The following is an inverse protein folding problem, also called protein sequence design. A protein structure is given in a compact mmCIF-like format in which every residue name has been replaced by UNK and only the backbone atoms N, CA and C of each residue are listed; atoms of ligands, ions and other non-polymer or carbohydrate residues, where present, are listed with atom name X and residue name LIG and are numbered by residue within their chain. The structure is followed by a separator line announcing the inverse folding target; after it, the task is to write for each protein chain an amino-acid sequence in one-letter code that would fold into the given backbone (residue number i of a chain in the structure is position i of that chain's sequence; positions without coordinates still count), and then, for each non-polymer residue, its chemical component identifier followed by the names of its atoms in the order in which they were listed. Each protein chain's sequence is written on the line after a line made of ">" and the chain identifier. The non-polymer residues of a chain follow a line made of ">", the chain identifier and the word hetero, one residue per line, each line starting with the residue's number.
data_IF_504025068524
#
_entry.id   IF_504025068524
#
_cell.length_a   1.000
_cell.length_b   1.000
_cell.length_c   1.000
_cell.angle_alpha   90.00
_cell.angle_beta   90.00
_cell.angle_gamma   90.00
#
_symmetry.space_group_name_H-M   'P 1'
#
loop_
_entity.id
_entity.type
_entity.pdbx_description
1 polymer ?
#
# COMPACT_ATOMS: atom_id res chain seq x y z
N UNK A 1 -21.15 8.11 -36.85
CA UNK A 1 -19.96 6.84 -38.20
C UNK A 1 -20.12 7.78 -39.25
N UNK A 2 -18.97 8.28 -39.85
CA UNK A 2 -19.37 8.81 -41.35
C UNK A 2 -18.87 7.84 -42.05
N UNK A 3 -19.68 7.84 -43.16
CA UNK A 3 -19.84 6.65 -44.46
C UNK A 3 -18.80 7.05 -45.21
N UNK A 4 -18.39 6.20 -46.47
CA UNK A 4 -17.59 6.43 -47.13
C UNK A 4 -18.08 7.55 -48.54
N UNK A 5 -19.56 7.03 -48.69
CA UNK A 5 -20.02 7.92 -49.43
C UNK A 5 -20.67 9.22 -48.87
N UNK A 6 -20.32 9.84 -47.91
CA UNK A 6 -20.38 11.49 -47.28
C UNK A 6 -19.11 12.03 -47.49
N UNK A 7 -18.35 11.24 -47.47
CA UNK A 7 -16.90 12.00 -48.03
C UNK A 7 -16.78 12.60 -49.93
N UNK A 8 -18.06 11.81 -50.30
CA UNK A 8 -17.79 12.42 -51.71
C UNK A 8 -19.04 13.64 -51.88
N UNK A 9 -19.42 13.86 -50.92
CA UNK A 9 -20.58 15.54 -51.07
C UNK A 9 -19.83 16.04 -50.11
N UNK A 10 -19.21 17.21 -50.76
CA UNK A 10 -18.43 18.27 -49.77
C UNK A 10 -19.26 19.00 -49.02
N UNK A 11 -21.22 18.68 -49.31
CA UNK A 11 -21.65 19.57 -48.35
C UNK A 11 -21.87 18.73 -46.85
N UNK A 12 -21.97 17.30 -46.87
CA UNK A 12 -22.41 16.64 -46.31
C UNK A 12 -20.99 16.09 -45.04
N UNK A 13 -19.75 16.43 -45.88
CA UNK A 13 -18.53 16.28 -45.22
C UNK A 13 -18.08 17.45 -44.38
N UNK A 14 -18.66 18.49 -44.72
CA UNK A 14 -18.49 19.81 -43.95
C UNK A 14 -19.57 19.74 -43.00
N UNK A 15 -20.78 19.20 -43.39
CA UNK A 15 -21.45 19.48 -42.01
C UNK A 15 -21.09 18.48 -40.66
N UNK A 16 -20.77 17.25 -41.27
CA UNK A 16 -20.09 16.02 -40.40
C UNK A 16 -19.31 16.64 -39.77
N UNK A 17 -18.45 17.04 -40.22
CA UNK A 17 -16.69 17.50 -39.87
C UNK A 17 -17.17 18.96 -38.45
N UNK A 18 -18.52 19.53 -38.75
CA UNK A 18 -18.71 20.76 -37.82
C UNK A 18 -19.50 19.85 -36.59
N UNK A 19 -20.04 19.07 -36.91
CA UNK A 19 -20.95 18.36 -36.14
C UNK A 19 -20.09 17.35 -34.90
N UNK A 20 -18.85 17.12 -35.68
CA UNK A 20 -17.65 16.18 -34.97
C UNK A 20 -17.03 16.88 -33.83
N UNK A 21 -16.31 18.16 -34.18
CA UNK A 21 -16.26 19.73 -33.61
C UNK A 21 -16.71 20.31 -32.43
N UNK A 22 -18.38 20.25 -32.53
CA UNK A 22 -19.13 20.42 -31.98
C UNK A 22 -19.39 19.76 -30.33
N UNK A 23 -19.26 18.59 -31.02
CA UNK A 23 -19.10 17.06 -30.25
C UNK A 23 -18.08 17.42 -28.89
N UNK A 24 -16.52 17.25 -29.65
CA UNK A 24 -15.15 17.58 -28.83
C UNK A 24 -15.21 18.66 -28.14
N UNK A 25 -15.85 20.17 -28.74
CA UNK A 25 -16.41 21.03 -28.00
C UNK A 25 -16.76 20.91 -26.44
N UNK A 26 -18.08 19.94 -26.75
CA UNK A 26 -18.74 19.75 -25.74
C UNK A 26 -18.35 19.13 -24.25
N UNK A 27 -17.07 18.21 -24.57
CA UNK A 27 -16.40 17.15 -23.96
C UNK A 27 -15.02 17.84 -23.27
N UNK A 28 -14.08 18.48 -24.06
CA UNK A 28 -13.05 19.25 -23.89
C UNK A 28 -12.79 20.53 -23.91
N UNK A 29 -12.61 21.16 -22.91
CA UNK A 29 -11.70 22.45 -23.00
C UNK A 29 -10.90 22.74 -24.11
N UNK A 30 -10.65 24.45 -24.74
CA UNK A 30 -9.77 24.57 -25.14
C UNK A 30 -8.45 24.07 -25.22
N UNK A 31 -7.93 23.75 -23.94
CA UNK A 31 -7.01 23.23 -23.55
C UNK A 31 -6.37 21.98 -23.62
N UNK A 32 -8.04 21.01 -24.02
CA UNK A 32 -7.99 19.32 -24.35
C UNK A 32 -8.63 19.28 -23.04
N UNK A 33 -8.66 19.29 -22.10
CA UNK A 33 -8.78 18.79 -20.79
C UNK A 33 -9.81 18.19 -20.55
N UNK A 34 -10.91 17.24 -19.75
CA UNK A 34 -12.04 16.81 -20.03
C UNK A 34 -12.83 18.08 -18.95
N UNK A 35 -13.94 18.07 -19.26
CA UNK A 35 -14.64 19.26 -18.57
C UNK A 35 -15.46 18.19 -17.37
N UNK A 36 -15.16 18.57 -16.10
CA UNK A 36 -15.33 18.18 -14.78
C UNK A 36 -17.18 17.20 -14.81
N UNK A 37 -17.81 18.05 -15.32
CA UNK A 37 -19.56 18.14 -15.27
C UNK A 37 -20.15 17.13 -16.60
N UNK A 38 -18.86 16.93 -17.02
CA UNK A 38 -19.22 15.99 -18.35
C UNK A 38 -19.42 14.87 -17.50
N UNK A 39 -18.00 14.02 -16.98
CA UNK A 39 -17.44 13.04 -16.25
C UNK A 39 -19.28 12.31 -15.27
N UNK A 40 -19.79 11.55 -15.75
CA UNK A 40 -20.49 10.68 -14.82
C UNK A 40 -20.02 10.13 -13.76
N UNK A 41 -20.94 10.95 -12.79
CA UNK A 41 -20.43 10.00 -11.53
C UNK A 41 -20.34 8.77 -11.32
N UNK A 42 -19.15 8.23 -10.67
CA UNK A 42 -18.90 6.72 -10.61
C UNK A 42 -18.54 6.02 -11.71
N UNK A 43 -17.92 6.89 -12.88
CA UNK A 43 -17.51 6.73 -14.33
C UNK A 43 -16.18 6.34 -14.23
N UNK A 44 -15.66 6.82 -13.11
CA UNK A 44 -14.25 7.10 -13.20
C UNK A 44 -13.63 6.14 -12.03
N UNK A 45 -12.82 5.10 -12.32
CA UNK A 45 -12.69 3.69 -11.35
C UNK A 45 -11.44 4.30 -11.02
N UNK A 46 -10.35 3.24 -9.72
CA UNK A 46 -9.09 3.67 -9.44
C UNK A 46 -8.51 3.19 -10.23
N UNK A 47 -8.42 2.64 -11.21
CA UNK A 47 -7.44 1.99 -12.29
C UNK A 47 -7.29 2.68 -13.51
N UNK A 48 -8.09 3.48 -13.56
CA UNK A 48 -8.62 5.22 -14.26
C UNK A 48 -7.60 5.99 -14.19
N UNK A 49 -7.28 5.99 -12.71
CA UNK A 49 -6.35 7.13 -11.97
C UNK A 49 -5.10 6.69 -11.87
N UNK A 50 -4.00 7.52 -12.39
CA UNK A 50 -2.70 7.19 -12.20
C UNK A 50 -2.31 8.47 -11.09
N UNK A 51 -2.40 8.10 -9.75
CA UNK A 51 -2.65 8.67 -8.47
C UNK A 51 -1.28 8.24 -8.10
N UNK A 52 -0.34 9.25 -7.58
CA UNK A 52 1.07 8.37 -6.96
C UNK A 52 1.85 7.84 -7.61
N UNK A 53 2.63 6.85 -7.14
CA UNK A 53 3.62 6.05 -7.64
C UNK A 53 2.77 4.58 -8.48
N UNK A 54 3.07 4.28 -9.30
CA UNK A 54 2.41 2.96 -9.63
C UNK A 54 2.95 1.97 -8.81
N UNK A 55 4.40 2.02 -8.33
CA UNK A 55 4.50 0.85 -7.22
C UNK A 55 3.60 1.29 -6.39
N UNK A 56 2.60 1.80 -5.40
CA UNK A 56 2.72 2.19 -4.51
C UNK A 56 1.00 1.61 -4.56
N UNK A 57 0.27 1.66 -5.28
CA UNK A 57 -0.98 1.23 -6.19
C UNK A 57 -1.60 0.15 -5.57
N UNK A 58 -1.31 -0.55 -4.18
CA UNK A 58 -1.66 -1.67 -3.98
C UNK A 58 -2.26 -2.04 -2.54
N UNK A 59 -3.13 -3.09 -2.31
CA UNK A 59 -3.78 -3.63 -0.72
C UNK A 59 -3.20 -4.77 -0.24
N UNK A 60 -2.97 -4.97 0.97
CA UNK A 60 -2.64 -5.87 1.09
C UNK A 60 -3.77 -6.22 2.23
N UNK A 61 -4.41 -7.37 1.92
CA UNK A 61 -5.66 -7.94 2.59
C UNK A 61 -4.78 -9.21 3.24
N UNK A 62 -5.41 -9.49 4.84
CA UNK A 62 -5.47 -10.47 5.58
C UNK A 62 -3.90 -10.95 5.88
N UNK A 63 -2.74 -10.22 5.44
CA UNK A 63 -1.30 -10.13 5.72
C UNK A 63 -1.01 -9.50 7.03
N UNK A 64 -0.10 -10.31 7.89
CA UNK A 64 0.28 -10.06 9.33
C UNK A 64 2.05 -10.30 9.20
N UNK A 65 2.20 -9.51 9.76
CA UNK A 65 3.92 -9.58 9.63
C UNK A 65 4.23 -9.44 11.74
N UNK A 66 4.65 -10.71 12.10
CA UNK A 66 4.94 -10.95 13.57
C UNK A 66 6.52 -10.70 13.90
N UNK A 67 7.06 -9.97 14.07
CA UNK A 67 8.55 -9.40 14.33
C UNK A 67 8.65 -10.28 15.63
N UNK A 68 10.14 -10.94 16.04
CA UNK A 68 10.53 -10.96 17.07
C UNK A 68 9.98 -12.59 17.85
N UNK A 69 9.42 -13.57 16.51
CA UNK A 69 8.57 -14.08 17.06
C UNK A 69 9.12 -15.39 17.69
N UNK A 70 8.04 -15.95 18.68
CA UNK A 70 8.63 -16.70 19.96
C UNK A 70 9.85 -16.49 20.67
N UNK A 71 10.27 -14.71 20.81
CA UNK A 71 11.09 -14.38 21.35
C UNK A 71 12.31 -13.86 20.70
N UNK A 72 12.78 -14.34 19.69
CA UNK A 72 13.63 -14.18 19.40
C UNK A 72 13.93 -13.30 18.00
N UNK A 73 14.52 -12.24 18.08
CA UNK A 73 14.61 -10.59 17.26
C UNK A 73 15.16 -11.53 16.05
N UNK A 74 15.77 -12.36 15.89
CA UNK A 74 16.55 -12.70 14.33
C UNK A 74 15.11 -13.36 13.93
N UNK A 75 13.98 -13.60 14.02
CA UNK A 75 13.00 -14.70 13.55
C UNK A 75 11.67 -13.54 13.22
N UNK A 76 11.45 -13.45 12.15
CA UNK A 76 9.95 -12.89 11.93
C UNK A 76 9.09 -13.91 11.07
N UNK A 77 7.89 -13.75 11.63
CA UNK A 77 7.22 -14.96 10.71
C UNK A 77 6.21 -13.92 10.42
N UNK A 78 5.92 -14.53 8.83
CA UNK A 78 4.56 -13.85 8.02
C UNK A 78 3.22 -14.53 7.84
N UNK A 79 2.22 -13.91 8.45
CA UNK A 79 1.13 -14.55 8.03
C UNK A 79 1.30 -13.98 6.41
N UNK A 80 0.87 -15.39 5.31
CA UNK A 80 -0.11 -14.77 4.04
C UNK A 80 -1.09 -14.29 4.05
N UNK A 81 -1.60 -13.72 2.91
CA UNK A 81 -2.67 -13.23 2.26
C UNK A 81 -2.91 -12.58 0.67
N UNK A 82 -3.56 -12.05 1.01
CA UNK A 82 -3.63 -11.43 -0.72
C UNK A 82 -3.00 -9.75 -1.02
N UNK A 83 -1.69 -9.85 -2.09
CA UNK A 83 -1.72 -8.56 -2.48
C UNK A 83 -2.74 -8.32 -3.99
N UNK A 84 -3.33 -7.23 -3.71
CA UNK A 84 -4.36 -6.76 -4.74
C UNK A 84 -3.38 -5.42 -5.42
N UNK A 85 -3.25 -5.51 -7.11
CA UNK A 85 -2.88 -4.27 -7.51
C UNK A 85 -3.74 -3.68 -8.70
N UNK A 86 -3.81 -2.22 -7.90
CA UNK A 86 -4.98 -1.75 -9.21
C UNK A 86 -4.22 -1.30 -11.01
N UNK A 87 -2.94 -0.87 -10.39
CA UNK A 87 -2.76 -0.49 -11.91
C UNK A 87 -0.98 -0.80 -12.59
N UNK A 88 -0.66 -1.82 -12.12
CA UNK A 88 0.20 -2.45 -12.48
C UNK A 88 0.62 -3.14 -14.23
N UNK A 89 -1.11 -3.70 -14.37
CA UNK A 89 -0.91 -4.01 -15.99
C UNK A 89 -2.46 -3.38 -16.11
N UNK A 90 -3.10 -4.04 -17.22
CA UNK A 90 -4.27 -3.23 -17.97
C UNK A 90 -5.69 -3.49 -17.08
N UNK A 91 -5.68 -4.57 -16.51
CA UNK A 91 -6.29 -5.30 -14.93
C UNK A 91 -5.93 -5.05 -13.68
N UNK A 92 -6.78 -4.90 -12.67
CA UNK A 92 -6.52 -5.08 -11.59
C UNK A 92 -6.01 -6.84 -11.59
N UNK A 93 -4.71 -7.07 -10.63
CA UNK A 93 -3.96 -8.09 -10.38
C UNK A 93 -3.45 -8.48 -9.41
N UNK A 94 -3.93 -9.84 -8.87
CA UNK A 94 -4.05 -10.25 -7.28
C UNK A 94 -2.90 -11.25 -7.41
N UNK A 95 -2.35 -11.46 -5.99
CA UNK A 95 -1.29 -12.46 -5.79
C UNK A 95 -1.02 -12.88 -4.70
N UNK A 96 -1.52 -14.29 -4.38
CA UNK A 96 -1.60 -14.88 -2.88
C UNK A 96 -0.41 -15.01 -2.20
N UNK A 97 -0.20 -14.63 -1.13
CA UNK A 97 1.38 -14.57 -0.47
C UNK A 97 1.49 -15.68 0.68
N UNK A 98 2.40 -16.64 0.48
CA UNK A 98 2.84 -17.69 1.30
C UNK A 98 2.36 -17.23 2.87
N UNK A 99 2.41 -17.89 3.63
CA UNK A 99 2.84 -17.86 4.68
C UNK A 99 4.41 -18.65 5.07
N UNK A 100 5.04 -17.59 6.02
CA UNK A 100 6.58 -18.25 5.97
C UNK A 100 7.01 -17.55 7.72
N UNK A 101 8.15 -18.37 7.93
CA UNK A 101 8.83 -18.12 8.87
C UNK A 101 10.35 -17.54 8.36
N UNK A 102 11.38 -16.79 8.76
CA UNK A 102 12.65 -16.29 8.45
C UNK A 102 13.11 -16.09 9.62
N UNK A 103 14.08 -17.02 9.40
CA UNK A 103 14.76 -17.21 11.04
C UNK A 103 16.33 -16.52 10.34
N UNK A 104 17.31 -16.82 11.31
CA UNK A 104 18.57 -16.92 10.95
C UNK A 104 19.24 -14.89 10.74
N UNK A 105 17.75 -13.85 10.90
CA UNK A 105 18.28 -12.57 10.46
C UNK A 105 19.37 -12.14 11.05
N UNK A 106 20.25 -10.97 10.66
CA UNK A 106 21.30 -10.63 10.94
C UNK A 106 21.56 -9.85 11.76
N UNK A 107 21.83 -9.59 13.52
CA UNK A 107 20.82 -8.60 14.35
C UNK A 107 21.77 -7.21 13.91
N UNK A 108 22.61 -6.91 13.24
CA UNK A 108 23.12 -5.45 13.31
C UNK A 108 22.50 -5.16 11.80
N UNK A 109 21.63 -5.74 10.89
CA UNK A 109 21.30 -5.56 9.61
C UNK A 109 19.57 -4.87 9.46
N UNK A 110 19.56 -4.02 8.63
CA UNK A 110 17.93 -3.14 8.14
C UNK A 110 17.48 -3.89 6.83
N UNK A 111 16.48 -4.40 6.98
CA UNK A 111 16.19 -5.48 5.87
C UNK A 111 14.47 -4.58 4.71
N UNK A 112 15.17 -4.51 3.88
CA UNK A 112 13.66 -4.25 3.19
C UNK A 112 12.37 -5.18 2.86
N UNK A 113 11.37 -4.85 3.17
CA UNK A 113 10.66 -6.15 3.13
C UNK A 113 10.13 -5.39 1.67
N UNK A 114 9.34 -6.29 0.81
CA UNK A 114 9.00 -6.78 -0.11
C UNK A 114 8.43 -7.65 -0.07
N UNK A 115 6.83 -7.25 -0.72
CA UNK A 115 6.36 -8.83 -1.67
C UNK A 115 6.61 -8.60 -3.34
N UNK A 116 7.42 -10.16 -3.23
CA UNK A 116 7.70 -10.27 -4.70
C UNK A 116 6.30 -11.20 -5.22
N UNK A 117 6.02 -10.76 -6.51
CA UNK A 117 4.92 -11.27 -6.92
C UNK A 117 5.16 -11.93 -8.46
N UNK A 118 5.07 -12.68 -8.89
CA UNK A 118 4.99 -13.14 -10.20
C UNK A 118 4.15 -12.53 -11.36
N UNK A 119 5.10 -11.99 -12.23
CA UNK A 119 4.33 -11.35 -13.34
C UNK A 119 3.85 -12.57 -14.48
N UNK A 120 3.82 -13.29 -14.53
CA UNK A 120 2.42 -14.25 -15.55
C UNK A 120 1.62 -14.77 -14.64
N UNK A 121 2.40 -15.21 -13.21
CA UNK A 121 1.18 -16.22 -12.32
C UNK A 121 0.60 -15.35 -11.37
N UNK A 122 -0.10 -15.84 -9.92
CA UNK A 122 -1.43 -15.49 -9.22
C UNK A 122 -0.26 -15.96 -7.84
N UNK A 123 0.83 -15.95 -8.11
CA UNK A 123 2.07 -16.84 -6.73
C UNK A 123 2.74 -15.43 -6.35
N UNK A 124 2.47 -15.54 -5.13
CA UNK A 124 3.73 -14.34 -4.54
C UNK A 124 4.07 -14.48 -2.87
N UNK A 125 5.16 -14.20 -2.49
CA UNK A 125 5.92 -14.20 -1.16
C UNK A 125 6.70 -13.18 -1.15
N UNK A 126 6.83 -12.82 0.86
CA UNK A 126 7.20 -11.84 1.38
C UNK A 126 8.93 -12.47 1.12
N UNK A 127 9.74 -10.91 0.88
CA UNK A 127 10.95 -11.41 0.98
C UNK A 127 11.98 -10.25 1.93
N UNK A 128 12.28 -10.57 2.45
CA UNK A 128 13.84 -9.84 3.47
C UNK A 128 14.91 -9.30 2.64
N UNK A 129 15.45 -8.09 2.10
CA UNK A 129 16.72 -7.54 1.29
C UNK A 129 16.98 -6.51 1.83
N UNK A 130 18.63 -6.82 1.62
CA UNK A 130 19.34 -5.81 2.06
C UNK A 130 19.76 -4.32 1.32
N UNK A 131 19.43 -4.63 0.26
CA UNK A 131 19.61 -3.96 -0.83
C UNK A 131 18.18 -3.38 -1.82
N UNK A 132 17.95 -2.03 -1.97
CA UNK A 132 16.84 -1.88 -2.55
C UNK A 132 16.55 -2.02 -4.05
N UNK A 133 15.42 -2.74 -4.51
CA UNK A 133 14.81 -3.19 -5.50
C UNK A 133 13.53 -2.27 -6.24
N UNK A 134 14.02 -2.30 -7.46
CA UNK A 134 12.76 -1.86 -8.82
C UNK A 134 12.06 -2.17 -8.43
N UNK A 135 11.09 -2.10 -8.60
CA UNK A 135 9.22 -3.06 -9.14
C UNK A 135 9.73 -3.79 -9.84
N UNK A 136 9.91 -3.25 -11.31
CA UNK A 136 9.84 -3.81 -12.77
C UNK A 136 11.55 -4.40 -12.73
N UNK A 137 12.44 -4.27 -12.28
CA UNK A 137 14.10 -4.69 -12.27
C UNK A 137 14.19 -6.40 -12.62
N UNK A 138 13.06 -7.44 -11.80
CA UNK A 138 12.93 -8.59 -12.38
C UNK A 138 12.35 -8.98 -13.90
N UNK A 139 13.12 -9.90 -14.38
CA UNK A 139 12.01 -10.47 -15.54
C UNK A 139 11.03 -11.28 -15.50
N UNK A 140 11.20 -11.95 -13.69
CA UNK A 140 10.05 -12.94 -13.79
C UNK A 140 8.96 -12.21 -12.81
N UNK A 141 9.52 -11.28 -11.86
CA UNK A 141 8.59 -11.18 -10.54
C UNK A 141 8.77 -9.49 -10.62
N UNK A 142 7.64 -9.24 -10.24
CA UNK A 142 7.63 -7.57 -9.51
C UNK A 142 7.77 -7.54 -7.87
N UNK A 143 8.73 -6.27 -7.48
CA UNK A 143 8.90 -6.34 -6.17
C UNK A 143 8.55 -5.04 -5.70
N UNK A 144 7.16 -5.28 -5.03
CA UNK A 144 6.69 -4.07 -4.37
C UNK A 144 7.03 -4.03 -2.69
N UNK A 145 7.75 -2.76 -2.55
CA UNK A 145 8.20 -2.34 -1.55
C UNK A 145 6.62 -2.09 -0.34
N UNK A 146 6.82 -3.29 0.75
CA UNK A 146 5.61 -3.17 1.85
C UNK A 146 6.34 -2.54 3.11
N UNK A 147 7.61 -2.28 3.35
CA UNK A 147 8.42 -1.72 4.52
C UNK A 147 9.64 -1.87 5.06
N UNK A 148 9.86 -1.69 6.69
CA UNK A 148 11.34 -2.15 6.91
C UNK A 148 11.14 -2.80 8.02
N UNK A 149 12.28 -3.34 8.25
CA UNK A 149 12.88 -3.88 9.43
C UNK A 149 13.99 -3.73 10.02
N UNK A 150 13.78 -3.03 10.82
CA UNK A 150 14.73 -2.22 11.77
C UNK A 150 16.09 -3.36 12.29
N UNK A 151 17.70 -2.84 12.30
CA UNK A 151 18.28 -3.69 13.31
C UNK A 151 17.58 -3.80 14.76
N UNK A 152 18.39 -5.01 15.45
CA UNK A 152 17.50 -5.69 16.68
C UNK A 152 18.10 -3.97 17.36
N UNK A 153 17.37 -4.12 18.46
CA UNK A 153 17.94 -2.73 18.94
C UNK A 153 17.29 -3.34 20.38
N UNK A 154 18.23 -2.95 21.08
CA UNK A 154 18.24 -2.92 22.83
C UNK A 154 17.49 -2.21 23.44
N UNK A 155 16.85 -1.96 24.42
CA UNK A 155 16.14 -1.19 25.42
C UNK A 155 17.85 -0.78 26.65
N UNK A 156 18.01 0.20 27.02
CA UNK A 156 19.16 0.92 27.39
C UNK A 156 19.64 0.00 28.88
N UNK A 157 18.53 -0.84 29.68
CA UNK A 157 19.21 -1.78 30.20
C UNK A 157 19.94 -3.53 29.56
N UNK A 158 19.76 -3.40 28.04
CA UNK A 158 20.14 -4.77 27.44
C UNK A 158 19.87 -5.98 27.15
N UNK A 159 18.44 -5.59 28.04
CA UNK A 159 17.81 -6.92 28.55
C UNK A 159 16.52 -7.49 27.43
N UNK A 160 16.08 -6.23 26.31
CA UNK A 160 15.00 -6.70 25.50
C UNK A 160 15.69 -6.66 24.11
N UNK A 161 16.09 -7.40 23.44
CA UNK A 161 16.73 -7.15 22.23
C UNK A 161 15.20 -7.36 21.54
N UNK A 162 14.95 -6.62 20.72
CA UNK A 162 13.73 -6.60 19.68
C UNK A 162 14.06 -5.74 18.06
N UNK A 163 13.56 -6.09 17.00
CA UNK A 163 13.07 -5.88 15.60
C UNK A 163 11.98 -4.97 15.68
N UNK A 164 11.87 -3.82 14.85
CA UNK A 164 10.38 -3.44 14.61
C UNK A 164 10.44 -2.87 13.24
N UNK A 165 8.99 -2.80 12.51
CA UNK A 165 8.66 -3.15 11.66
C UNK A 165 8.06 -1.97 11.58
N UNK A 166 8.49 -1.28 9.75
CA UNK A 166 7.90 -0.18 9.93
C UNK A 166 7.40 -0.07 8.23
N UNK A 167 6.20 -0.17 8.30
CA UNK A 167 5.11 -0.43 7.26
C UNK A 167 4.89 0.64 6.45
N UNK A 168 5.41 0.63 5.54
CA UNK A 168 4.84 1.96 4.30
C UNK A 168 3.41 1.58 3.46
N UNK A 169 3.37 1.08 3.99
CA UNK A 169 1.67 0.55 3.11
C UNK A 169 1.03 0.08 4.50
N UNK A 170 -0.48 0.95 4.61
CA UNK A 170 -1.15 1.17 5.51
C UNK A 170 -0.93 1.33 7.23
N UNK A 171 0.54 1.83 7.20
CA UNK A 171 0.67 1.79 8.58
C UNK A 171 1.08 3.67 8.93
N UNK A 172 0.58 4.11 10.39
CA UNK A 172 0.95 5.52 10.30
C UNK A 172 1.98 5.68 11.10
N UNK A 173 3.44 5.83 10.27
CA UNK A 173 4.68 6.29 11.25
C UNK A 173 4.52 7.44 11.72
N UNK A 174 4.20 8.05 13.71
CA UNK A 174 4.24 8.79 14.15
C UNK A 174 5.86 9.57 14.45
N UNK A 175 6.47 10.58 13.60
CA UNK A 175 7.75 10.88 14.26
C UNK A 175 7.75 12.23 14.30
N UNK A 176 7.60 12.48 15.64
CA UNK A 176 7.30 14.01 16.04
C UNK A 176 7.70 14.47 17.75
N UNK A 177 7.83 15.48 18.47
CA UNK A 177 7.66 15.70 19.28
C UNK A 177 5.78 15.49 20.04
N UNK A 178 5.26 15.54 19.39
CA UNK A 178 3.47 16.24 19.60
C UNK A 178 2.63 15.00 18.64
N UNK A 179 1.81 14.47 19.19
CA UNK A 179 0.70 13.57 19.24
C UNK A 179 -0.31 14.12 18.83
N UNK A 180 -1.23 14.82 18.06
CA UNK A 180 -2.79 15.22 17.90
C UNK A 180 -3.94 14.38 17.75
N UNK A 181 -4.27 13.63 18.29
CA UNK A 181 -5.26 12.58 17.68
C UNK A 181 -6.56 12.35 18.95
N UNK A 182 -7.67 11.76 19.28
CA UNK A 182 -8.58 11.74 19.52
C UNK A 182 -8.39 10.53 20.08
N UNK A 183 -8.27 9.92 19.73
CA UNK A 183 -8.03 8.52 20.57
C UNK A 183 -7.00 7.77 19.64
N UNK A 184 -6.49 6.71 20.72
CA UNK A 184 -5.38 5.82 20.44
C UNK A 184 -6.09 4.09 21.06
N UNK A 185 -6.02 3.45 20.36
CA UNK A 185 -6.88 1.70 20.83
C UNK A 185 -6.49 1.17 20.01
N UNK A 186 -6.62 -0.45 20.67
CA UNK A 186 -6.50 -1.68 20.47
C UNK A 186 -6.97 -2.08 19.00
N UNK A 187 -6.58 -3.17 18.19
CA UNK A 187 -7.88 -3.64 17.26
C UNK A 187 -9.09 -3.94 16.98
N UNK A 188 -9.43 -4.63 18.40
CA UNK A 188 -10.87 -4.87 18.49
C UNK A 188 -11.46 -3.66 19.60
N UNK A 189 -10.80 -2.48 19.98
CA UNK A 189 -11.20 -1.40 20.70
C UNK A 189 -11.24 -1.45 21.92
N UNK A 190 -11.00 -2.58 22.21
CA UNK A 190 -11.21 -2.36 24.46
C UNK A 190 -10.28 -2.12 24.82
N UNK A 191 -9.35 -1.91 24.22
CA UNK A 191 -7.84 -0.91 25.30
C UNK A 191 -7.51 0.64 24.71
N UNK A 192 -7.56 1.47 25.36
CA UNK A 192 -8.02 2.39 24.84
C UNK A 192 -7.13 3.97 25.17
N UNK A 193 -6.80 5.05 24.53
CA UNK A 193 -6.16 6.09 25.55
C UNK A 193 -7.38 7.17 24.20
N UNK A 194 -8.44 7.92 25.05
CA UNK A 194 -9.11 8.95 24.83
C UNK A 194 -8.55 10.38 24.82
N UNK A 195 -7.90 10.91 24.34
CA UNK A 195 -7.50 12.23 24.53
C UNK A 195 -8.61 13.23 24.53
N UNK A 196 -9.49 13.08 23.35
CA UNK A 196 -11.02 13.78 23.74
C UNK A 196 -11.68 13.72 24.97
N UNK A 197 -12.15 12.52 25.10
CA UNK A 197 -13.06 12.08 26.46
C UNK A 197 -11.86 12.52 28.10
N UNK A 198 -10.30 12.91 27.84
CA UNK A 198 -9.97 12.52 28.51
C UNK A 198 -9.92 10.73 29.56
N UNK A 199 -10.04 9.90 29.10
CA UNK A 199 -10.17 8.71 29.24
C UNK A 199 -8.98 7.75 28.94
N UNK A 200 -8.80 6.62 29.92
CA UNK A 200 -8.19 5.53 29.84
C UNK A 200 -8.67 4.16 29.87
N UNK A 201 -8.83 3.61 29.11
CA UNK A 201 -10.00 2.58 29.16
C UNK A 201 -9.43 0.98 28.79
N UNK A 202 -9.97 -0.11 29.49
CA UNK A 202 -9.42 -1.39 28.84
C UNK A 202 -8.82 -2.18 29.90
N UNK A 203 -7.91 -3.48 29.59
CA UNK A 203 -7.11 -4.08 30.57
C UNK A 203 -5.82 -3.47 30.27
N UNK A 204 -5.48 -2.17 31.08
CA UNK A 204 -3.89 -1.71 30.86
C UNK A 204 -3.14 -2.25 32.62
N UNK A 205 -2.38 -2.91 32.23
CA UNK A 205 -1.17 -3.45 33.00
C UNK A 205 -0.04 -2.29 33.12
N UNK A 206 0.16 -2.03 34.72
CA UNK A 206 1.44 -1.42 34.92
C UNK A 206 2.41 -1.92 35.30
N UNK A 207 3.27 -2.03 34.85
CA UNK A 207 4.38 -3.01 35.04
C UNK A 207 5.94 -2.16 35.18
N UNK A 208 6.62 -2.12 36.80
CA UNK A 208 7.69 -1.36 37.29
C UNK A 208 8.81 -2.40 35.85
N UNK A 209 9.96 -1.21 36.22
CA UNK A 209 11.47 -1.34 35.07
C UNK A 209 11.30 -2.83 34.93
N UNK A 210 11.77 -3.29 36.29
CA UNK A 210 12.24 -4.68 36.24
C UNK A 210 10.88 -5.59 35.74
N UNK A 211 9.72 -5.28 34.91
CA UNK A 211 8.66 -6.05 34.34
C UNK A 211 7.41 -6.51 35.89
N UNK A 212 8.31 -6.47 37.05
CA UNK A 212 6.26 -6.76 37.51
C UNK A 212 5.30 -6.24 37.60
N UNK A 213 4.62 -6.59 37.73
CA UNK A 213 2.81 -5.78 38.26
C UNK A 213 3.35 -4.96 39.13
N UNK A 214 2.81 -3.43 39.24
CA UNK A 214 2.55 -2.20 39.90
C UNK A 214 0.71 -2.42 40.55
#
# INVERSE_FOLDING_TARGET
>A
VIEINDLADPSKARRNWKASQEVLANVFDPEGHYYSEKIKPLSIETTMLATGARSQQFVLQNTRFEPNYEGNPNTVKVVGGTLVHYTIAETVKSWQLNTATFSNLVSGTVYYIYARCQKTGTAGNIVFDTVQRAVDGDPTYYYFLIGSLSSVITDTDGNRPARLIALTYGATTINGRFLATGRIQSGDGQTYFDLDAGEIGGNIKFRASDGTLK
#
